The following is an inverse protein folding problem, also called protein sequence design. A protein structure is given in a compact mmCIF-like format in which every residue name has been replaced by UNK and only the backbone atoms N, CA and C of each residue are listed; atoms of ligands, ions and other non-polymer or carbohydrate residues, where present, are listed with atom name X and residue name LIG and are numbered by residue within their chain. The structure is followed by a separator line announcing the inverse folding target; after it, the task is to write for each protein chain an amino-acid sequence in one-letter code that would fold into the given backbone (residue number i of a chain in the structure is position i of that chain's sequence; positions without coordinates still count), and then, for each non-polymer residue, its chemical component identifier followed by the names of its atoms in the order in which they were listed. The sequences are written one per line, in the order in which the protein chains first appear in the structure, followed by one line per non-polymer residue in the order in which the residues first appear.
data_IF_155385669749
#
_entry.id   IF_155385669749
#
_cell.length_a   1.000
_cell.length_b   1.000
_cell.length_c   1.000
_cell.angle_alpha   90.00
_cell.angle_beta   90.00
_cell.angle_gamma   90.00
#
_symmetry.space_group_name_H-M   'P 1'
#
loop_
_entity.id
_entity.type
_entity.pdbx_description
1 polymer ?
#
# COMPACT_ATOMS: atom_id res chain seq x y z
N UNK A 1 -17.36 -2.14 -1.24
CA UNK A 1 -16.30 -3.06 -1.18
C UNK A 1 -14.82 -2.66 -1.46
N UNK A 2 -14.04 -1.95 -0.27
CA UNK A 2 -12.62 -1.91 -0.41
C UNK A 2 -11.73 -2.94 -0.99
N UNK A 3 -11.67 -2.75 -2.23
CA UNK A 3 -10.49 -3.86 -3.23
C UNK A 3 -8.98 -3.00 -2.81
N UNK A 4 -9.03 -3.68 -1.47
CA UNK A 4 -7.32 -3.42 -1.20
C UNK A 4 -7.05 -4.23 -0.98
N UNK A 5 -6.02 -4.99 -2.29
CA UNK A 5 -5.35 -6.16 -2.53
C UNK A 5 -4.22 -5.49 -1.94
N UNK A 6 -3.46 -6.39 -0.87
CA UNK A 6 -1.88 -5.96 -0.68
C UNK A 6 -0.88 -5.66 -1.63
N UNK A 7 -0.36 -4.06 -1.59
CA UNK A 7 0.23 -4.20 -2.63
C UNK A 7 1.68 -4.57 -2.46
N UNK A 8 2.00 -5.20 -1.26
CA UNK A 8 3.60 -6.09 -1.04
C UNK A 8 3.05 -7.85 -2.07
N UNK A 9 2.15 -8.38 -1.54
CA UNK A 9 1.84 -9.98 -1.86
C UNK A 9 0.50 -10.13 -2.54
N UNK A 10 -0.17 -8.95 -3.14
CA UNK A 10 -0.89 -8.81 -4.00
C UNK A 10 -2.49 -9.89 -3.48
N UNK A 11 -2.70 -10.67 -2.33
CA UNK A 11 -3.19 -10.88 -1.48
C UNK A 11 -4.37 -10.10 -1.00
N UNK A 12 -5.97 -10.33 -0.53
CA UNK A 12 -6.49 -9.55 -0.21
C UNK A 12 -6.41 -8.95 1.54
N UNK A 13 -6.57 -7.76 1.58
CA UNK A 13 -6.13 -7.49 3.02
C UNK A 13 -6.82 -7.84 4.14
N UNK A 14 -7.83 -8.66 3.76
CA UNK A 14 -8.88 -9.45 5.03
C UNK A 14 -8.38 -10.87 4.99
N UNK A 15 -7.45 -11.60 3.98
CA UNK A 15 -6.59 -12.72 4.32
C UNK A 15 -5.82 -13.00 5.09
N UNK A 16 -5.59 -11.73 5.82
CA UNK A 16 -3.72 -11.26 6.32
C UNK A 16 -4.04 -11.39 7.89
N UNK A 17 -3.38 -12.29 8.98
CA UNK A 17 -3.47 -12.23 9.95
C UNK A 17 -2.74 -10.90 10.22
N UNK A 18 -2.87 -10.45 12.06
CA UNK A 18 -2.30 -9.12 12.35
C UNK A 18 -0.88 -8.74 12.45
N UNK A 19 0.27 -10.31 12.42
CA UNK A 19 1.69 -9.89 12.25
C UNK A 19 1.32 -9.89 10.37
N UNK A 20 0.62 -10.46 10.03
CA UNK A 20 1.48 -10.15 8.10
C UNK A 20 0.73 -8.67 7.83
N UNK A 21 -0.48 -8.20 8.19
CA UNK A 21 -1.16 -6.60 8.11
C UNK A 21 0.24 -5.77 8.52
N UNK A 22 0.60 -5.96 9.69
CA UNK A 22 1.82 -5.07 10.36
C UNK A 22 3.12 -5.05 9.47
N UNK A 23 3.58 -6.36 9.06
CA UNK A 23 4.65 -6.70 8.29
C UNK A 23 4.28 -6.15 6.99
N UNK A 24 3.09 -5.99 6.50
CA UNK A 24 3.13 -5.48 4.65
C UNK A 24 2.85 -4.22 5.04
N UNK A 25 2.21 -3.56 5.72
CA UNK A 25 2.06 -2.24 6.15
C UNK A 25 3.43 -1.55 6.03
N UNK A 26 4.16 -1.79 7.23
CA UNK A 26 5.61 -1.55 6.99
C UNK A 26 6.75 -1.56 5.92
N UNK A 27 6.40 -2.74 5.46
CA UNK A 27 7.05 -2.78 4.25
C UNK A 27 7.03 -1.79 2.88
N UNK A 28 5.29 -1.25 2.73
CA UNK A 28 4.84 -0.64 2.28
C UNK A 28 5.01 0.84 2.39
N UNK A 29 4.68 1.37 3.66
CA UNK A 29 5.37 2.37 3.67
C UNK A 29 6.80 2.72 3.52
N UNK A 30 7.54 1.62 4.17
CA UNK A 30 9.19 1.97 4.04
C UNK A 30 9.52 2.06 2.57
N UNK A 31 8.86 1.77 1.84
CA UNK A 31 9.22 1.38 0.31
C UNK A 31 8.45 2.53 -0.66
N UNK A 32 7.36 2.81 -0.06
CA UNK A 32 6.63 4.10 -0.73
C UNK A 32 7.75 5.65 -0.26
N UNK A 33 8.17 5.61 0.40
CA UNK A 33 9.26 6.65 0.59
C UNK A 33 10.61 6.69 0.01
N UNK A 34 10.74 5.40 -0.68
CA UNK A 34 11.88 4.95 -1.45
C UNK A 34 11.73 5.33 -2.80
N UNK A 35 11.77 6.51 -3.64
CA UNK A 35 11.48 6.20 -5.35
C UNK A 35 12.23 4.94 -6.31
N UNK A 36 13.43 4.86 -5.70
CA UNK A 36 14.35 4.22 -6.67
C UNK A 36 14.18 2.72 -6.03
N UNK A 37 13.49 2.36 -4.66
CA UNK A 37 12.91 0.89 -4.40
C UNK A 37 11.87 0.64 -5.36
N UNK A 38 10.74 1.31 -5.54
CA UNK A 38 9.53 0.82 -5.66
C UNK A 38 9.59 1.03 -7.64
N UNK A 39 10.68 1.51 -7.99
CA UNK A 39 10.68 1.79 -9.82
C UNK A 39 11.69 0.40 -10.09
N UNK A 40 12.01 -0.60 -9.22
CA UNK A 40 12.70 -1.63 -9.49
C UNK A 40 12.45 -2.56 -10.26
N UNK A 41 11.39 -2.81 -10.34
CA UNK A 41 10.71 -4.43 -10.37
C UNK A 41 9.66 -4.70 -11.06
N UNK A 42 9.21 -4.28 -10.27
CA UNK A 42 7.35 -4.74 -10.73
C UNK A 42 6.33 -2.98 -10.56
N UNK A 43 6.00 -2.40 -11.70
CA UNK A 43 5.33 -1.55 -11.35
C UNK A 43 4.21 -1.49 -10.29
N UNK A 44 4.84 -1.04 -9.07
CA UNK A 44 3.71 -0.79 -7.64
C UNK A 44 1.97 0.26 -8.45
N UNK A 45 1.06 -0.26 -7.97
CA UNK A 45 -0.23 0.24 -8.48
C UNK A 45 -0.48 1.02 -6.86
N UNK A 46 -0.82 1.99 -6.59
CA UNK A 46 -1.39 3.11 -5.75
C UNK A 46 -2.76 1.92 -5.30
N UNK A 47 -3.01 1.24 -3.83
CA UNK A 47 -3.94 0.80 -3.36
C UNK A 47 -5.03 1.71 -3.55
N UNK A 48 -5.26 2.87 -3.68
CA UNK A 48 -5.98 4.09 -3.13
C UNK A 48 -6.55 4.94 -4.49
N UNK A 49 -5.72 5.00 -5.46
CA UNK A 49 -6.47 6.12 -6.63
C UNK A 49 -5.86 4.77 -8.17
N UNK A 50 -5.40 3.31 -8.15
CA UNK A 50 -5.15 2.73 -9.28
C UNK A 50 -3.94 3.62 -10.02
N UNK A 51 -3.55 4.38 -10.14
CA UNK A 51 -2.47 4.85 -10.73
C UNK A 51 -1.20 4.10 -10.63
N UNK A 52 -0.21 4.22 -11.14
CA UNK A 52 1.11 4.28 -10.52
C UNK A 52 1.89 4.87 -9.20
N UNK A 53 2.44 3.99 -9.05
CA UNK A 53 2.99 5.04 -7.65
C UNK A 53 4.27 5.92 -7.59
N UNK A 54 5.07 5.79 -9.39
CA UNK A 54 6.06 6.93 -9.23
C UNK A 54 4.96 7.70 -10.53
N UNK A 55 3.86 8.00 -10.63
CA UNK A 55 2.68 8.77 -11.14
C UNK A 55 3.00 10.31 -9.88
N UNK A 56 2.60 9.32 -8.61
CA UNK A 56 2.38 10.40 -7.40
C UNK A 56 3.66 11.23 -7.09
N UNK A 57 3.62 12.61 -7.02
CA UNK A 57 4.30 13.45 -5.88
C UNK A 57 4.60 13.04 -4.60
N UNK A 58 5.63 13.75 -3.88
CA UNK A 58 5.45 13.41 -2.49
C UNK A 58 4.35 14.00 -1.35
N UNK A 59 3.65 14.76 -2.18
CA UNK A 59 2.49 15.19 -1.12
C UNK A 59 1.05 14.35 -1.74
N UNK A 60 1.66 13.57 -3.13
CA UNK A 60 -0.03 12.60 -3.18
C UNK A 60 0.49 11.09 -2.53
N UNK A 61 1.65 11.00 -2.48
CA UNK A 61 1.89 9.57 -1.74
C UNK A 61 1.85 9.28 -0.50
N UNK A 62 1.68 10.69 0.16
CA UNK A 62 1.55 10.61 2.00
C UNK A 62 0.30 10.84 1.68
N UNK A 63 -0.48 11.38 0.89
CA UNK A 63 -2.18 11.23 1.26
C UNK A 63 -2.52 10.49 0.89
N UNK A 64 -2.16 9.20 0.11
CA UNK A 64 -2.90 7.59 0.01
C UNK A 64 -1.94 7.07 0.45
N UNK A 65 -0.89 6.72 1.03
CA UNK A 65 -0.32 5.97 1.52
C UNK A 65 -0.94 5.98 3.47
N UNK A 66 -1.59 7.26 3.83
CA UNK A 66 -2.07 7.41 5.20
C UNK A 66 -3.85 7.26 5.20
N UNK A 67 -4.20 7.00 3.44
CA UNK A 67 -6.22 6.57 3.23
C UNK A 67 -5.70 5.24 3.63
N UNK A 68 -4.41 4.31 3.11
CA UNK A 68 -4.71 2.60 2.57
C UNK A 68 -4.30 2.77 3.78
N UNK A 69 -3.54 3.05 4.94
CA UNK A 69 -3.36 2.96 6.22
C UNK A 69 -4.33 2.69 7.31
N UNK A 70 -5.08 3.65 7.47
CA UNK A 70 -6.32 4.08 7.86
C UNK A 70 -7.55 3.19 7.04
N UNK A 71 -7.48 3.01 5.88
CA UNK A 71 -8.46 1.43 5.62
C UNK A 71 -8.47 0.48 6.19
N UNK A 72 -7.16 -0.09 6.29
CA UNK A 72 -6.40 -1.28 6.60
C UNK A 72 -6.70 -1.46 7.94
N UNK A 73 -6.95 -0.23 9.19
CA UNK A 73 -6.78 -0.06 10.63
C UNK A 73 -8.55 -0.14 10.63
N UNK A 74 -9.36 0.30 9.88
CA UNK A 74 -10.88 0.44 9.50
C UNK A 74 -11.37 -1.05 9.14
N UNK A 75 -10.74 -2.33 9.24
CA UNK A 75 -10.82 -2.98 8.46
C UNK A 75 -11.74 -3.96 9.90
N UNK A 76 -12.58 -4.56 9.99
CA UNK A 76 -13.44 -5.19 11.35
C UNK A 76 -12.41 -6.39 10.61
N UNK A 77 -11.31 -7.26 11.52
CA UNK A 77 -10.81 -8.57 10.81
C UNK A 77 -11.45 -9.56 12.66
#
# INVERSE_FOLDING_TARGET
MIKTPCPICDKHMRDHDEKEIEKCLWEFVRESKNPVVYASRKKRICPICEKEMLDHNTSETRVCVKQFVDDVESLEL
#
